data_IF_998659321028
#
_entry.id   IF_998659321028
#
_cell.length_a   1.000
_cell.length_b   1.000
_cell.length_c   1.000
_cell.angle_alpha   90.00
_cell.angle_beta   90.00
_cell.angle_gamma   90.00
#
_symmetry.space_group_name_H-M   'P 1'
#
loop_
_entity.id
_entity.type
_entity.pdbx_description
1 polymer ?
#
# COMPACT_ATOMS: atom_id res chain seq x y z
N UNK A 1 -13.70 -0.46 5.67
CA UNK A 1 -12.83 -2.14 5.92
C UNK A 1 -13.95 -3.02 6.43
N UNK A 2 -13.57 -4.08 5.13
CA UNK A 2 -15.00 -5.30 5.09
C UNK A 2 -13.89 -6.02 6.08
N UNK A 3 -15.07 -7.37 5.74
CA UNK A 3 -14.70 -8.30 7.00
C UNK A 3 -14.95 -9.87 6.43
N UNK A 4 -14.42 -10.92 6.57
CA UNK A 4 -14.96 -12.58 5.95
C UNK A 4 -14.39 -13.15 7.06
N UNK A 5 -15.05 -13.85 7.44
CA UNK A 5 -15.11 -14.80 8.65
C UNK A 5 -14.83 -16.08 7.49
N UNK A 6 -13.26 -16.63 8.05
CA UNK A 6 -12.80 -17.80 7.51
C UNK A 6 -13.25 -19.01 7.99
N UNK A 7 -13.14 -20.11 6.91
CA UNK A 7 -13.65 -21.78 7.56
C UNK A 7 -12.92 -22.08 8.81
N UNK A 8 -11.74 -21.73 9.20
CA UNK A 8 -10.85 -21.89 10.70
C UNK A 8 -11.30 -20.94 11.46
N UNK A 9 -12.22 -20.32 11.11
CA UNK A 9 -12.74 -19.47 12.91
C UNK A 9 -12.04 -17.74 12.56
N UNK A 10 -10.85 -18.15 12.05
CA UNK A 10 -10.48 -16.51 12.16
C UNK A 10 -11.10 -15.37 10.83
N UNK A 11 -10.67 -14.33 11.17
CA UNK A 11 -11.17 -13.05 10.25
C UNK A 11 -10.06 -12.50 9.66
N UNK A 12 -10.89 -12.24 8.12
CA UNK A 12 -9.85 -11.30 7.77
C UNK A 12 -10.81 -10.34 7.32
N UNK A 13 -9.85 -9.24 7.28
CA UNK A 13 -10.06 -7.92 7.78
C UNK A 13 -8.84 -7.64 6.29
N UNK A 14 -10.20 -6.40 5.28
CA UNK A 14 -9.47 -6.24 3.94
C UNK A 14 -9.99 -4.35 4.03
N UNK A 15 -9.16 -3.66 3.39
CA UNK A 15 -9.83 -2.38 2.76
C UNK A 15 -8.81 -2.18 1.33
N UNK A 16 -9.15 -1.52 1.07
CA UNK A 16 -9.28 -0.98 -0.54
C UNK A 16 -8.99 0.51 -1.07
N UNK A 17 -7.99 0.52 -1.72
CA UNK A 17 -7.49 1.98 -1.73
C UNK A 17 -7.38 2.51 -3.48
N UNK A 18 -7.43 3.76 -3.41
CA UNK A 18 -6.56 4.10 -4.80
C UNK A 18 -5.29 4.44 -4.91
N UNK A 19 -4.77 3.78 -5.94
CA UNK A 19 -2.70 4.21 -5.57
C UNK A 19 -2.88 5.57 -6.25
N UNK A 20 -2.58 6.32 -5.69
CA UNK A 20 -2.48 7.67 -6.00
C UNK A 20 -1.74 8.12 -7.72
N UNK A 21 -0.53 7.14 -7.75
CA UNK A 21 0.07 7.53 -8.63
C UNK A 21 0.07 6.51 -9.82
N UNK A 22 -0.58 5.11 -10.04
CA UNK A 22 -1.24 4.45 -11.09
C UNK A 22 -2.26 4.33 -11.27
N UNK A 23 -3.69 5.32 -10.53
CA UNK A 23 -4.75 5.17 -10.54
C UNK A 23 -5.43 3.87 -10.51
N UNK A 24 -4.93 2.95 -10.04
CA UNK A 24 -5.40 1.46 -9.78
C UNK A 24 -6.12 1.41 -8.71
N UNK A 25 -7.06 0.74 -8.46
CA UNK A 25 -7.71 -0.15 -7.27
C UNK A 25 -6.82 -1.10 -6.71
N UNK A 26 -6.36 -1.09 -5.34
CA UNK A 26 -5.64 -1.26 -4.50
C UNK A 26 -6.35 -2.36 -3.51
N UNK A 27 -5.72 -3.52 -3.13
CA UNK A 27 -6.03 -4.34 -1.54
C UNK A 27 -5.07 -4.47 -0.63
N UNK A 28 -5.21 -4.71 0.46
CA UNK A 28 -4.55 -4.97 1.44
C UNK A 28 -5.51 -5.83 2.08
N UNK A 29 -5.08 -6.52 2.84
CA UNK A 29 -5.55 -7.65 4.42
C UNK A 29 -4.70 -8.04 5.36
N UNK A 30 -5.41 -8.28 6.01
CA UNK A 30 -4.70 -8.84 7.76
C UNK A 30 -5.80 -9.95 7.93
N UNK A 31 -5.06 -10.62 8.47
CA UNK A 31 -6.32 -11.76 9.70
C UNK A 31 -5.49 -12.19 11.17
N UNK A 32 -6.82 -11.74 11.65
CA UNK A 32 -6.96 -11.99 12.92
C UNK A 32 -7.77 -12.92 13.91
N UNK A 33 -7.51 -13.55 14.64
CA UNK A 33 -8.46 -14.68 15.47
C UNK A 33 -9.84 -14.32 16.31
N UNK A 34 -9.56 -12.86 16.11
CA UNK A 34 -10.93 -12.62 16.90
C UNK A 34 -11.61 -11.79 15.65
N UNK A 35 -13.57 -11.59 15.17
CA UNK A 35 -14.18 -10.44 15.21
C UNK A 35 -14.25 -9.28 16.03
N UNK A 36 -13.71 -9.16 17.50
CA UNK A 36 -14.19 -8.44 18.46
C UNK A 36 -13.60 -6.64 18.19
N UNK A 37 -14.49 -6.17 18.48
CA UNK A 37 -14.45 -4.59 18.02
C UNK A 37 -12.84 -4.12 18.81
N UNK A 38 -12.17 -4.76 19.16
CA UNK A 38 -11.03 -4.61 19.76
C UNK A 38 -9.60 -5.35 18.73
N UNK A 39 -9.79 -6.02 17.97
CA UNK A 39 -9.31 -7.09 16.61
C UNK A 39 -10.03 -5.90 15.45
N UNK A 40 -10.99 -5.07 15.28
CA UNK A 40 -11.75 -4.85 14.27
C UNK A 40 -10.63 -3.25 14.66
N UNK A 41 -10.24 -2.89 15.99
CA UNK A 41 -9.40 -1.17 15.72
C UNK A 41 -8.04 -1.61 15.62
N UNK A 42 -7.61 -3.15 15.66
CA UNK A 42 -6.48 -3.51 15.88
C UNK A 42 -5.50 -3.62 13.85
N UNK A 43 -7.05 -4.27 13.55
CA UNK A 43 -7.04 -4.62 12.01
C UNK A 43 -7.06 -3.28 11.35
N UNK A 44 -7.75 -2.53 11.62
CA UNK A 44 -7.58 -0.77 10.82
C UNK A 44 -6.28 -0.34 10.87
N UNK A 45 -5.43 -0.31 12.21
CA UNK A 45 -4.06 0.42 12.39
C UNK A 45 -2.87 -0.33 11.36
N UNK A 46 -3.26 -1.90 11.27
CA UNK A 46 -2.48 -2.68 10.73
C UNK A 46 -2.97 -2.50 9.24
N UNK A 47 -4.08 -1.97 8.78
CA UNK A 47 -3.98 -2.04 7.31
C UNK A 47 -3.90 -0.44 6.76
N UNK A 48 -4.05 0.45 7.54
CA UNK A 48 -3.46 1.83 7.48
C UNK A 48 -2.28 1.77 7.19
N UNK A 49 -1.19 1.19 8.46
CA UNK A 49 0.15 0.70 7.99
C UNK A 49 0.76 0.56 6.68
N UNK A 50 0.08 -0.66 6.28
CA UNK A 50 0.23 -1.38 5.14
C UNK A 50 -0.08 -0.55 3.95
N UNK A 51 -0.89 0.24 4.04
CA UNK A 51 -1.58 1.24 3.25
C UNK A 51 -0.26 2.40 2.88
N UNK A 52 0.00 3.07 4.28
CA UNK A 52 0.88 3.49 3.95
C UNK A 52 2.65 3.45 3.03
N UNK A 53 2.65 2.12 4.33
CA UNK A 53 3.76 1.23 3.84
C UNK A 53 4.24 1.06 2.05
N UNK A 54 2.81 0.90 1.27
CA UNK A 54 2.62 0.91 -0.11
C UNK A 54 2.86 1.77 -0.90
N UNK A 55 2.33 3.41 -0.31
CA UNK A 55 2.50 4.42 -0.88
C UNK A 55 3.78 5.39 -0.41
N UNK A 56 4.73 4.56 0.35
CA UNK A 56 5.88 5.33 0.24
C UNK A 56 6.29 4.47 -0.66
N UNK A 57 6.68 3.25 -0.63
CA UNK A 57 7.51 2.57 -1.14
C UNK A 57 7.25 3.26 -2.72
N UNK A 58 5.90 3.32 -3.23
CA UNK A 58 5.88 3.68 -4.96
C UNK A 58 6.19 5.01 -5.22
N UNK A 59 6.26 6.06 -4.21
CA UNK A 59 6.88 7.65 -3.86
C UNK A 59 8.07 7.27 -4.57
N UNK A 60 8.88 6.09 -3.36
CA UNK A 60 10.17 6.32 -3.66
C UNK A 60 11.02 5.99 -5.15
N UNK A 61 10.20 4.52 -5.62
CA UNK A 61 10.28 4.33 -6.80
C UNK A 61 10.35 5.03 -7.37
N UNK A 62 9.06 5.93 -7.88
CA UNK A 62 9.10 7.20 -9.03
C UNK A 62 9.97 8.34 -8.69
N UNK A 63 10.22 8.62 -7.38
CA UNK A 63 11.39 9.47 -7.70
C UNK A 63 12.38 9.29 -7.89
N UNK A 64 12.89 8.01 -7.61
CA UNK A 64 14.79 7.28 -8.27
C UNK A 64 14.15 7.24 -9.90
N UNK A 65 13.41 6.63 -10.37
CA UNK A 65 13.08 6.90 -12.08
C UNK A 65 12.99 7.86 -12.12
N UNK A 66 12.42 9.02 -11.81
CA UNK A 66 12.65 10.61 -12.53
C UNK A 66 13.72 10.70 -12.29
N UNK A 67 14.60 10.56 -11.29
CA UNK A 67 16.10 11.01 -11.09
C UNK A 67 16.65 10.31 -12.07
N UNK A 68 16.71 9.33 -12.54
CA UNK A 68 17.68 8.50 -13.28
C UNK A 68 17.13 9.23 -14.96
N UNK A 69 16.04 9.71 -15.55
CA UNK A 69 15.68 9.90 -16.53
C UNK A 69 16.07 11.47 -16.65
N UNK A 70 16.07 12.29 -15.62
CA UNK A 70 16.24 13.46 -15.60
C UNK A 70 18.37 13.75 -16.03
N UNK A 71 18.89 12.78 -15.09
CA UNK A 71 20.40 13.15 -15.08
C UNK A 71 20.71 12.49 -16.58
N UNK A 72 20.25 11.92 -17.18
CA UNK A 72 20.41 11.37 -19.02
C UNK A 72 21.04 12.00 -19.82
N UNK A 73 20.05 13.11 -19.54
CA UNK A 73 19.52 14.39 -20.81
C UNK A 73 21.26 15.99 -20.67
N UNK A 74 22.01 15.75 -20.08
CA UNK A 74 22.79 16.67 -19.70
C UNK A 74 24.16 16.40 -20.11
N UNK A 75 24.64 15.35 -21.04
CA UNK A 75 25.69 14.98 -21.53
C UNK A 75 25.97 14.88 -23.05
N UNK A 76 25.34 15.91 -23.85
CA UNK A 76 25.53 16.39 -25.41
C UNK A 76 25.39 17.63 -24.91
N UNK A 77 27.18 17.91 -25.54
CA UNK A 77 27.82 18.65 -26.49
C UNK A 77 27.97 19.98 -25.75
N UNK A 78 28.85 20.58 -24.92
CA UNK A 78 29.40 21.74 -25.08
C UNK A 78 30.75 22.02 -25.42
N UNK A 79 31.34 21.58 -26.46
CA UNK A 79 32.24 22.24 -27.21
C UNK A 79 32.82 23.55 -27.33
#
# INVERSE_FOLDING_TARGET
MWIEELPNGKYKFFERYKDPYTEKWRRVSVTLDSGSSRAKKEAQKLLDEKIENKLSNLKALIYFLQTSLTIGGDFIGKD
#
